data_IF_068831522409
#
_entry.id   IF_068831522409
#
_cell.length_a   1.000
_cell.length_b   1.000
_cell.length_c   1.000
_cell.angle_alpha   90.00
_cell.angle_beta   90.00
_cell.angle_gamma   90.00
#
_symmetry.space_group_name_H-M   'P 1'
#
loop_
_entity.id
_entity.type
_entity.pdbx_description
1 polymer ?
#
# COMPACT_ATOMS: atom_id res chain seq x y z
N UNK A 1 -11.06 -9.51 13.86
CA UNK A 1 -12.38 -8.67 13.78
C UNK A 1 -12.45 -8.21 12.49
N UNK A 2 -11.85 -6.62 12.29
CA UNK A 2 -12.20 -5.90 10.88
C UNK A 2 -11.98 -6.61 9.40
N UNK A 3 -11.05 -7.58 9.42
CA UNK A 3 -10.56 -8.50 8.03
C UNK A 3 -11.84 -9.22 7.47
N UNK A 4 -12.64 -10.32 9.09
CA UNK A 4 -13.31 -11.25 8.82
C UNK A 4 -14.68 -10.73 8.52
N UNK A 5 -15.05 -9.60 8.93
CA UNK A 5 -16.08 -8.61 8.56
C UNK A 5 -16.79 -8.20 8.02
N UNK A 6 -15.06 -7.58 7.02
CA UNK A 6 -15.24 -7.25 5.26
C UNK A 6 -15.69 -8.08 4.43
N UNK A 7 -15.14 -9.54 4.76
CA UNK A 7 -15.39 -10.81 3.92
C UNK A 7 -16.16 -11.63 3.84
N UNK A 8 -17.10 -11.20 5.35
CA UNK A 8 -18.56 -11.53 5.72
C UNK A 8 -19.61 -11.00 5.09
N UNK A 9 -19.35 -9.73 4.65
CA UNK A 9 -20.05 -8.67 4.37
C UNK A 9 -20.33 -8.71 2.67
N UNK A 10 -19.00 -9.65 2.40
CA UNK A 10 -18.75 -9.41 1.15
C UNK A 10 -18.36 -8.32 0.35
N UNK A 11 -17.48 -7.13 1.01
CA UNK A 11 -17.02 -6.17 0.65
C UNK A 11 -15.71 -6.56 -1.10
N UNK A 12 -16.04 -6.29 -2.19
CA UNK A 12 -15.59 -6.63 -3.71
C UNK A 12 -14.41 -5.99 -3.69
N UNK A 13 -13.73 -5.22 -3.29
CA UNK A 13 -13.09 -3.67 -3.11
C UNK A 13 -12.51 -2.82 -2.10
N UNK A 14 -11.19 -3.06 -1.67
CA UNK A 14 -11.00 -2.38 -0.41
C UNK A 14 -9.12 -2.25 -0.63
N UNK A 15 -8.75 -0.87 0.42
CA UNK A 15 -7.82 -1.21 0.38
C UNK A 15 -7.35 -0.65 2.15
N UNK A 16 -6.09 -1.38 2.25
CA UNK A 16 -6.17 -1.85 3.90
C UNK A 16 -4.85 -0.55 3.65
N UNK A 17 -5.32 0.73 4.61
CA UNK A 17 -4.62 2.05 4.59
C UNK A 17 -3.14 1.57 5.29
N UNK A 18 -2.06 1.97 5.47
CA UNK A 18 -1.03 1.93 5.79
C UNK A 18 -0.68 0.65 6.80
N UNK A 19 -1.23 -0.51 5.97
CA UNK A 19 -1.52 -1.76 6.94
C UNK A 19 0.00 -1.97 7.53
N UNK A 20 0.02 -2.26 8.99
CA UNK A 20 0.99 -2.90 10.26
C UNK A 20 0.69 -3.74 10.85
N UNK A 21 -0.40 -5.03 10.27
CA UNK A 21 -1.02 -5.88 11.41
C UNK A 21 0.27 -7.13 10.88
N UNK A 22 -0.42 -7.87 11.46
CA UNK A 22 -0.20 -9.48 11.25
C UNK A 22 0.08 -9.81 9.94
N UNK A 23 0.97 -10.78 9.54
CA UNK A 23 1.49 -11.52 8.44
C UNK A 23 0.13 -12.73 8.11
N UNK A 24 -0.78 -13.07 9.13
CA UNK A 24 -1.84 -13.67 8.34
C UNK A 24 -2.71 -13.05 8.20
N UNK A 25 -3.09 -12.02 8.51
CA UNK A 25 -4.57 -10.82 8.28
C UNK A 25 -3.68 -10.79 6.93
N UNK A 26 -2.48 -10.30 6.81
CA UNK A 26 -2.06 -9.77 5.21
C UNK A 26 -2.60 -10.49 4.46
N UNK A 27 -1.67 -11.95 4.36
CA UNK A 27 -2.40 -13.32 3.36
C UNK A 27 -4.02 -13.24 3.50
N UNK A 28 -4.91 -13.57 4.67
CA UNK A 28 -6.09 -13.26 4.12
C UNK A 28 -6.68 -12.07 3.04
N UNK A 29 -5.96 -10.44 3.36
CA UNK A 29 -6.70 -9.76 2.64
C UNK A 29 -6.13 -10.11 1.23
N UNK A 30 -4.79 -10.44 1.09
CA UNK A 30 -5.00 -10.81 -0.36
C UNK A 30 -5.21 -11.93 -0.88
N UNK A 31 -6.15 -12.79 -0.30
CA UNK A 31 -6.63 -13.89 -0.84
C UNK A 31 -7.60 -13.47 -1.18
N UNK A 32 -8.20 -12.14 -1.02
CA UNK A 32 -9.62 -11.93 -1.48
C UNK A 32 -9.04 -10.27 -2.19
N UNK A 33 -8.21 -10.55 -3.20
CA UNK A 33 -8.00 -9.25 -4.10
C UNK A 33 -7.43 -7.86 -3.37
N UNK A 34 -7.85 -7.51 -1.86
CA UNK A 34 -7.10 -6.54 -1.83
C UNK A 34 -5.93 -5.74 -1.69
N UNK A 35 -6.23 -4.41 -1.85
CA UNK A 35 -5.13 -3.32 -1.80
C UNK A 35 -4.41 -2.85 -0.64
N UNK A 36 -3.36 -3.07 -0.47
CA UNK A 36 -1.95 -2.45 0.49
C UNK A 36 -1.65 -1.05 0.02
N UNK A 37 -1.87 0.14 0.72
CA UNK A 37 -1.50 1.14 0.45
C UNK A 37 -0.07 1.38 1.44
N UNK A 38 0.67 1.92 0.48
CA UNK A 38 2.37 2.17 1.29
C UNK A 38 2.97 3.43 1.09
N UNK A 39 2.70 3.77 2.67
CA UNK A 39 3.26 5.43 2.89
C UNK A 39 4.48 5.82 2.81
N UNK A 40 5.45 6.64 2.99
CA UNK A 40 6.79 6.99 3.36
C UNK A 40 7.26 6.31 4.61
N UNK A 41 6.79 5.80 5.67
CA UNK A 41 7.02 5.18 6.47
C UNK A 41 7.65 3.62 5.92
N UNK A 42 7.24 3.28 4.55
CA UNK A 42 7.53 2.09 4.46
C UNK A 42 9.84 2.23 3.97
N UNK A 43 10.13 3.37 4.37
CA UNK A 43 11.31 3.50 4.26
C UNK A 43 11.65 3.36 5.64
N UNK A 44 11.34 3.01 6.41
CA UNK A 44 11.97 2.76 7.93
C UNK A 44 11.24 2.05 8.86
N UNK A 45 9.76 1.98 8.95
CA UNK A 45 8.84 1.06 9.97
C UNK A 45 9.32 -0.51 9.52
N UNK A 46 9.61 -0.86 10.23
CA UNK A 46 9.72 -2.30 10.30
C UNK A 46 8.76 -3.49 9.45
N UNK A 47 6.97 -3.84 10.38
CA UNK A 47 6.06 -3.87 10.46
C UNK A 47 5.33 -3.44 8.93
N UNK A 48 5.42 -2.21 8.86
CA UNK A 48 4.95 -1.70 7.31
C UNK A 48 5.79 -2.25 5.73
N UNK A 49 7.24 -1.96 6.55
CA UNK A 49 8.46 -2.98 5.08
C UNK A 49 7.92 -4.38 5.09
N UNK A 50 7.94 -4.72 6.13
CA UNK A 50 6.97 -6.41 5.77
C UNK A 50 6.40 -6.67 4.93
N UNK A 51 5.50 -5.88 5.78
CA UNK A 51 3.88 -6.15 4.86
C UNK A 51 4.10 -5.79 3.25
N UNK A 52 4.91 -4.26 2.75
CA UNK A 52 4.80 -3.74 1.52
C UNK A 52 6.17 -5.22 0.77
N UNK A 53 6.62 -6.04 1.32
CA UNK A 53 7.92 -7.06 0.92
C UNK A 53 6.55 -8.10 0.76
N UNK A 54 5.93 -8.85 1.28
CA UNK A 54 4.91 -9.68 1.03
C UNK A 54 3.42 -9.27 0.49
N UNK A 55 3.24 -8.29 -0.09
CA UNK A 55 2.05 -7.72 -0.96
C UNK A 55 2.60 -8.05 -2.52
N UNK A 56 2.02 -8.92 -2.97
CA UNK A 56 2.16 -8.53 -4.71
C UNK A 56 2.15 -7.10 -4.89
N UNK A 57 2.74 -7.01 -6.37
CA UNK A 57 2.74 -5.37 -6.70
C UNK A 57 1.65 -5.17 -7.62
N UNK A 58 0.86 -5.71 -7.80
CA UNK A 58 -0.63 -6.31 -8.43
C UNK A 58 -1.63 -5.81 -7.16
N UNK A 59 -1.11 -5.78 -5.97
CA UNK A 59 -2.12 -5.33 -4.99
C UNK A 59 -1.50 -3.90 -3.85
N UNK A 60 -0.58 -3.66 -4.46
CA UNK A 60 0.08 -2.51 -4.19
C UNK A 60 -0.49 -0.71 -4.44
N UNK A 61 -0.68 0.48 -3.27
CA UNK A 61 -0.75 1.60 -3.96
C UNK A 61 0.10 2.41 -3.23
N UNK A 62 0.30 3.58 -3.81
CA UNK A 62 0.95 4.27 -3.09
C UNK A 62 0.63 5.30 -2.79
N UNK A 63 0.36 5.86 -1.58
CA UNK A 63 -0.25 7.02 -0.89
C UNK A 63 1.21 8.12 0.42
N UNK A 64 0.20 8.74 0.88
CA UNK A 64 1.23 9.62 1.50
C UNK A 64 0.55 9.97 2.85
N UNK A 65 -0.62 10.03 3.48
CA UNK A 65 -1.40 9.87 4.26
C UNK A 65 -1.36 11.63 5.00
N UNK A 66 -0.84 12.77 4.35
CA UNK A 66 -0.37 13.81 4.25
C UNK A 66 -1.93 14.34 4.97
N UNK A 67 -1.66 15.11 6.25
CA UNK A 67 0.05 15.80 6.56
C UNK A 67 0.29 14.68 8.06
N UNK A 68 0.60 13.87 7.79
CA UNK A 68 0.95 13.25 8.81
C UNK A 68 2.75 13.52 8.69
N UNK A 69 3.10 13.73 10.20
CA UNK A 69 4.45 13.49 10.45
C UNK A 69 5.56 12.33 10.63
N UNK A 70 6.32 12.05 9.38
CA UNK A 70 7.15 11.02 9.55
C UNK A 70 8.54 11.22 9.81
N UNK A 71 8.84 11.18 10.98
CA UNK A 71 10.03 11.26 11.71
C UNK A 71 10.55 12.57 11.62
N UNK A 72 9.00 13.75 12.17
CA UNK A 72 9.55 15.17 12.03
C UNK A 72 9.04 16.00 10.75
N UNK A 73 9.20 15.21 9.41
CA UNK A 73 8.86 15.88 8.22
C UNK A 73 7.74 15.81 8.22
N UNK A 74 6.86 16.72 7.89
CA UNK A 74 5.14 16.50 7.52
C UNK A 74 4.99 16.26 6.18
N UNK A 75 4.36 15.22 6.57
CA UNK A 75 3.98 14.74 4.48
C UNK A 75 3.04 16.05 3.59
N UNK A 76 4.01 15.58 2.70
CA UNK A 76 2.43 16.35 1.49
C UNK A 76 2.64 15.51 0.27
N UNK A 77 1.24 16.08 -0.38
CA UNK A 77 1.44 15.06 -1.57
C UNK A 77 2.62 14.61 -2.65
N UNK A 78 3.26 15.56 -2.51
CA UNK A 78 4.70 15.14 -3.62
C UNK A 78 5.88 14.44 -2.65
N UNK A 79 5.41 14.02 -1.80
CA UNK A 79 6.25 12.85 -0.62
C UNK A 79 5.54 11.58 -1.33
N UNK A 80 4.60 11.44 -1.96
CA UNK A 80 4.07 10.31 -2.73
C UNK A 80 5.48 9.36 -3.34
N UNK A 81 6.44 10.28 -3.92
CA UNK A 81 7.74 9.96 -4.32
C UNK A 81 8.59 9.45 -3.50
N UNK A 82 8.59 9.50 -1.90
CA UNK A 82 9.06 8.82 -1.04
C UNK A 82 8.84 7.29 -0.82
N UNK A 83 7.19 6.90 -0.88
CA UNK A 83 6.41 5.77 -1.04
C UNK A 83 6.92 5.37 -1.62
N UNK A 84 6.82 5.69 -3.18
CA UNK A 84 7.66 5.15 -4.61
C UNK A 84 9.19 4.76 -4.18
N UNK A 85 9.78 5.32 -4.01
CA UNK A 85 11.07 4.97 -3.67
C UNK A 85 11.30 3.91 -2.57
N UNK A 86 10.71 3.69 -1.52
CA UNK A 86 11.06 2.71 -0.86
C UNK A 86 10.18 1.11 -1.31
N UNK A 87 8.72 1.68 -1.87
CA UNK A 87 8.37 0.42 -2.67
C UNK A 87 9.16 -0.40 -3.66
N UNK A 88 9.76 0.28 -4.16
CA UNK A 88 10.89 0.28 -5.58
C UNK A 88 11.90 -0.73 -5.04
N UNK A 89 12.84 -0.04 -4.33
CA UNK A 89 13.44 -0.66 -3.17
C UNK A 89 13.39 -2.27 -2.14
N UNK A 90 12.41 -1.94 -1.73
CA UNK A 90 11.54 -3.25 -0.94
C UNK A 90 11.78 -4.38 -2.04
N UNK A 91 11.21 -4.00 -3.68
CA UNK A 91 10.55 -5.19 -4.33
C UNK A 91 11.44 -5.47 -5.68
N UNK A 92 12.68 -4.36 -5.24
CA UNK A 92 14.28 -4.94 -6.16
C UNK A 92 13.54 -4.53 -7.63
N UNK A 93 12.80 -3.14 -7.97
CA UNK A 93 12.32 -2.64 -9.08
C UNK A 93 12.78 -1.92 -9.61
N UNK A 94 12.36 -1.14 -10.63
CA UNK A 94 12.57 0.13 -11.11
C UNK A 94 11.25 0.82 -10.49
N UNK A 95 11.56 2.47 -10.24
CA UNK A 95 10.75 3.53 -9.85
C UNK A 95 9.35 3.64 -11.28
N UNK A 96 10.44 3.54 -12.17
CA UNK A 96 9.10 3.30 -13.60
C UNK A 96 8.31 2.38 -13.16
N UNK A 97 8.84 1.13 -13.33
CA UNK A 97 7.83 0.14 -13.51
C UNK A 97 6.65 -0.07 -12.01
N UNK A 98 7.18 0.26 -10.79
CA UNK A 98 5.94 0.30 -9.62
C UNK A 98 5.29 1.74 -9.87
N UNK A 99 6.01 2.65 -10.39
CA UNK A 99 4.97 3.91 -10.78
C UNK A 99 3.95 3.78 -11.74
N UNK A 100 4.04 2.79 -13.40
CA UNK A 100 3.31 2.23 -14.10
C UNK A 100 2.30 1.27 -13.18
N UNK A 101 2.91 -0.40 -12.36
CA UNK A 101 1.66 -0.75 -11.67
C UNK A 101 1.02 -0.08 -10.55
N UNK A 102 1.40 0.41 -9.62
CA UNK A 102 0.72 1.30 -8.52
C UNK A 102 -0.33 2.33 -9.32
N UNK A 103 -0.13 3.15 -10.17
CA UNK A 103 -0.95 3.44 -10.75
C UNK A 103 -2.38 2.88 -11.63
N UNK A 104 -2.01 1.87 -12.38
CA UNK A 104 -3.19 0.70 -13.11
C UNK A 104 -3.58 0.12 -11.59
N UNK A 105 -3.25 -0.41 -10.56
CA UNK A 105 -4.02 -0.64 -9.47
C UNK A 105 -4.73 0.06 -8.86
N UNK A 106 -4.82 1.62 -8.71
CA UNK A 106 -4.81 2.89 -8.40
C UNK A 106 -6.47 3.02 -9.29
N UNK A 107 -6.59 3.19 -10.79
CA UNK A 107 -7.36 2.84 -11.75
C UNK A 107 -8.22 1.56 -11.66
N UNK A 108 -8.04 0.79 -11.12
CA UNK A 108 -8.86 -0.77 -11.16
C UNK A 108 -9.51 -0.71 -10.11
N UNK A 109 -8.57 -0.22 -8.60
CA UNK A 109 -9.46 -0.24 -7.55
C UNK A 109 -10.52 0.95 -7.54
N UNK A 110 -10.27 1.91 -7.70
CA UNK A 110 -11.29 3.31 -7.51
C UNK A 110 -12.42 3.55 -8.88
N UNK A 111 -12.12 3.31 -10.09
CA UNK A 111 -12.62 3.18 -11.14
C UNK A 111 -12.21 4.63 -11.69
N UNK A 112 -11.27 5.10 -11.91
CA UNK A 112 -10.63 6.46 -12.29
C UNK A 112 -9.81 6.41 -13.63
N UNK A 113 -10.19 6.84 -14.43
CA UNK A 113 -9.41 7.40 -15.82
C UNK A 113 -8.36 9.36 -15.06
N UNK A 114 -6.67 8.50 -15.34
CA UNK A 114 -5.91 9.69 -15.01
C UNK A 114 -5.37 9.44 -16.23
#
# INVERSE_FOLDING_TARGET
>A
DCVEIMIEVGVQKAVFHWFTGPQDALKKLLDHGYCISATPAANYSKEHRAAIRNTPVENILLETDSPVSYRGEVAEPAHVLKSLSAVAELKGETKKKISEETTENARRVFGIQI
#
